data_IF_928844365783
#
_entry.id   IF_928844365783
#
_cell.length_a   1.000
_cell.length_b   1.000
_cell.length_c   1.000
_cell.angle_alpha   90.00
_cell.angle_beta   90.00
_cell.angle_gamma   90.00
#
_symmetry.space_group_name_H-M   'P 1'
#
loop_
_entity.id
_entity.type
_entity.pdbx_description
1 polymer ?
#
# COMPACT_ATOMS: atom_id res chain seq x y z
N UNK A 1 -10.40 -10.21 -14.36
CA UNK A 1 -10.71 -9.31 -15.46
C UNK A 1 -9.55 -9.16 -15.90
N UNK A 2 -10.07 -7.96 -16.81
CA UNK A 2 -8.55 -7.22 -16.99
C UNK A 2 -9.25 -5.75 -17.12
N UNK A 3 -8.94 -4.34 -16.04
CA UNK A 3 -9.28 -3.65 -15.98
C UNK A 3 -8.68 -2.32 -16.48
N UNK A 4 -9.20 -1.60 -16.93
CA UNK A 4 -8.74 -0.92 -18.43
C UNK A 4 -8.77 0.65 -17.90
N UNK A 5 -7.91 1.20 -17.01
CA UNK A 5 -7.96 2.33 -16.15
C UNK A 5 -7.13 3.03 -16.31
N UNK A 6 -6.89 4.52 -16.04
CA UNK A 6 -5.42 4.93 -15.82
C UNK A 6 -4.49 4.67 -14.59
N UNK A 7 -3.47 4.61 -14.41
CA UNK A 7 -2.80 4.44 -13.12
C UNK A 7 -2.87 5.78 -12.44
N UNK A 8 -3.03 5.47 -11.29
CA UNK A 8 -3.34 6.49 -10.11
C UNK A 8 -2.14 6.73 -9.72
N UNK A 9 -2.42 7.87 -9.04
CA UNK A 9 -0.73 8.37 -8.06
C UNK A 9 -0.51 7.23 -7.02
N UNK A 10 0.82 7.12 -6.16
CA UNK A 10 0.86 6.24 -5.54
C UNK A 10 0.30 7.22 -3.86
N UNK A 11 -0.12 6.49 -3.04
CA UNK A 11 -0.24 6.83 -1.82
C UNK A 11 1.13 7.89 -0.98
N UNK A 12 0.25 8.86 -0.88
CA UNK A 12 1.30 9.68 -0.11
C UNK A 12 2.07 9.37 1.26
N UNK A 13 1.49 7.95 1.65
CA UNK A 13 2.09 7.71 3.24
C UNK A 13 2.57 8.87 4.35
N UNK A 14 0.75 9.27 4.32
CA UNK A 14 0.57 10.65 5.40
C UNK A 14 -0.09 10.01 6.86
N UNK A 15 -0.27 9.04 6.86
CA UNK A 15 -0.70 8.35 8.16
C UNK A 15 -0.05 8.40 9.47
N UNK A 16 -1.19 8.06 10.44
CA UNK A 16 -0.06 7.89 11.85
C UNK A 16 0.63 6.90 11.92
N UNK A 17 2.17 6.47 12.40
CA UNK A 17 3.49 5.96 12.85
C UNK A 17 2.81 4.80 13.50
N UNK A 18 1.51 4.61 14.11
CA UNK A 18 1.13 3.65 14.92
C UNK A 18 1.21 2.07 15.21
N UNK A 19 1.75 1.22 15.08
CA UNK A 19 1.35 -0.14 14.78
C UNK A 19 0.56 -0.44 15.93
N UNK A 20 -0.42 -0.35 15.68
CA UNK A 20 -1.93 -0.40 16.16
C UNK A 20 -1.51 -1.39 18.16
N UNK A 21 -2.58 -0.78 18.86
CA UNK A 21 -3.05 -0.97 20.45
C UNK A 21 -2.28 -2.28 20.74
N UNK A 22 -0.63 -3.31 20.64
CA UNK A 22 -0.68 -3.76 21.49
C UNK A 22 -0.57 -3.47 23.04
N UNK A 23 -1.28 -3.40 24.22
CA UNK A 23 -0.90 -2.98 25.67
C UNK A 23 0.07 -4.10 25.76
N UNK A 24 1.78 -3.74 25.47
CA UNK A 24 2.17 -3.95 26.39
C UNK A 24 3.93 -3.61 25.46
N UNK A 25 4.59 -1.86 25.15
CA UNK A 25 5.68 -1.46 25.62
C UNK A 25 5.39 -0.12 25.39
N UNK A 26 5.63 0.76 27.20
CA UNK A 26 6.09 2.06 26.19
C UNK A 26 7.54 1.73 26.09
N UNK A 27 7.32 2.09 24.33
CA UNK A 27 8.51 2.08 23.59
C UNK A 27 8.68 3.98 23.20
N UNK A 28 9.86 4.63 23.43
CA UNK A 28 9.84 5.78 23.41
C UNK A 28 9.29 6.54 22.22
N UNK A 29 8.54 7.65 22.05
CA UNK A 29 8.34 8.63 20.98
C UNK A 29 9.87 9.29 20.81
N UNK A 30 10.28 8.89 19.91
CA UNK A 30 11.23 9.28 19.25
C UNK A 30 12.07 8.43 18.07
N UNK A 31 11.48 7.72 17.06
CA UNK A 31 12.02 7.13 16.39
C UNK A 31 12.52 7.80 15.10
N UNK A 32 12.93 8.91 15.23
CA UNK A 32 13.84 9.66 13.88
C UNK A 32 14.47 9.10 12.87
N UNK A 33 14.46 7.46 12.25
CA UNK A 33 14.96 6.82 11.54
C UNK A 33 13.61 6.12 10.84
N UNK A 34 12.58 6.27 11.39
CA UNK A 34 10.96 6.05 10.77
C UNK A 34 10.44 6.77 9.52
N UNK A 35 10.93 7.99 10.14
CA UNK A 35 10.62 9.46 8.89
C UNK A 35 11.50 8.49 8.01
N UNK A 36 12.51 9.07 7.96
CA UNK A 36 13.90 8.49 6.68
C UNK A 36 13.57 7.12 5.76
N UNK A 37 12.88 6.27 6.60
CA UNK A 37 12.40 4.95 5.54
C UNK A 37 11.47 5.25 5.10
N UNK A 38 10.45 5.82 5.34
CA UNK A 38 9.06 6.56 5.17
C UNK A 38 9.13 7.47 3.63
N UNK A 39 10.23 7.99 4.08
CA UNK A 39 10.53 8.89 2.53
C UNK A 39 10.98 8.15 1.73
N UNK A 40 12.00 7.14 1.57
CA UNK A 40 12.77 6.45 0.81
C UNK A 40 11.70 5.23 0.22
N UNK A 41 10.42 4.68 1.03
CA UNK A 41 9.26 3.94 0.45
C UNK A 41 8.86 4.92 -0.19
N UNK A 42 8.55 6.13 -0.09
CA UNK A 42 7.41 7.38 -1.21
C UNK A 42 8.02 7.07 -2.32
N UNK A 43 9.81 7.37 -1.82
CA UNK A 43 10.65 7.82 -3.53
C UNK A 43 10.26 6.48 -4.30
N UNK A 44 10.86 5.28 -3.95
CA UNK A 44 10.45 4.15 -4.69
C UNK A 44 9.01 3.87 -5.08
N UNK A 45 8.25 4.28 -4.48
CA UNK A 45 6.45 4.00 -5.28
C UNK A 45 6.82 5.04 -6.24
N UNK A 46 7.18 6.46 -5.91
CA UNK A 46 7.19 7.26 -6.71
C UNK A 46 8.40 7.02 -8.35
N UNK A 47 9.48 6.13 -7.93
CA UNK A 47 10.07 6.24 -8.82
C UNK A 47 10.21 4.69 -9.96
N UNK A 48 8.82 4.30 -9.62
CA UNK A 48 7.93 3.05 -10.56
C UNK A 48 7.29 1.74 -9.84
N UNK A 49 7.95 1.40 -8.61
CA UNK A 49 7.27 0.79 -7.84
C UNK A 49 5.32 0.38 -7.89
N UNK A 50 5.15 1.03 -7.71
CA UNK A 50 3.61 1.93 -7.91
C UNK A 50 2.95 1.42 -9.07
N UNK A 51 3.58 1.85 -10.39
CA UNK A 51 3.21 1.88 -11.88
C UNK A 51 3.34 0.44 -12.29
N UNK A 52 4.41 -0.07 -11.87
CA UNK A 52 4.56 -1.56 -12.28
C UNK A 52 3.74 -2.50 -11.51
N UNK A 53 3.54 -2.73 -10.50
CA UNK A 53 2.86 -3.50 -9.21
C UNK A 53 1.02 -3.20 -9.88
N UNK A 54 0.95 -1.94 -9.99
CA UNK A 54 -0.43 -1.61 -10.59
C UNK A 54 -0.72 -2.31 -11.73
N UNK A 55 -0.04 -2.02 -12.80
CA UNK A 55 -0.61 -2.19 -14.16
C UNK A 55 -0.93 -4.06 -14.16
N UNK A 56 0.06 -4.70 -13.17
CA UNK A 56 0.25 -6.31 -13.52
C UNK A 56 -1.12 -6.34 -12.37
N UNK A 57 -1.50 -6.00 -11.50
CA UNK A 57 -2.76 -6.05 -10.44
C UNK A 57 -3.84 -5.96 -11.68
N UNK A 58 -3.94 -4.93 -12.15
CA UNK A 58 -4.91 -4.47 -12.85
C UNK A 58 -5.11 -5.88 -14.09
N UNK A 59 -3.94 -5.80 -14.58
CA UNK A 59 -4.29 -6.86 -15.91
C UNK A 59 -5.14 -8.16 -14.89
N UNK A 60 -4.82 -8.76 -13.93
CA UNK A 60 -5.18 -9.80 -13.16
C UNK A 60 -6.47 -9.74 -12.57
N UNK A 61 -6.98 -8.26 -11.68
CA UNK A 61 -7.66 -8.19 -10.89
C UNK A 61 -9.54 -8.10 -11.19
N UNK A 62 -9.97 -8.76 -10.51
CA UNK A 62 -11.43 -9.27 -10.59
C UNK A 62 -12.62 -7.82 -10.38
N UNK A 63 -11.80 -6.98 -9.82
CA UNK A 63 -13.04 -5.35 -9.95
C UNK A 63 -13.37 -5.64 -11.22
N UNK A 64 -14.78 -4.93 -10.84
CA UNK A 64 -15.59 -4.11 -11.86
C UNK A 64 -14.98 -2.56 -12.46
N UNK A 65 -14.94 -1.73 -13.32
CA UNK A 65 -14.80 -0.68 -13.92
C UNK A 65 -15.93 0.29 -12.55
N UNK A 66 -16.84 -0.47 -12.29
CA UNK A 66 -17.65 0.46 -11.43
C UNK A 66 -17.29 0.34 -9.92
N UNK A 67 -16.62 -0.33 -9.51
CA UNK A 67 -16.00 -1.24 -7.49
C UNK A 67 -14.88 -0.21 -7.99
N UNK A 68 -13.74 -0.35 -9.15
CA UNK A 68 -12.52 0.61 -9.11
C UNK A 68 -13.09 2.00 -9.03
N UNK A 69 -14.02 2.48 -9.59
CA UNK A 69 -14.57 3.75 -9.53
C UNK A 69 -14.87 4.39 -7.95
N UNK A 70 -15.51 3.59 -7.29
CA UNK A 70 -15.68 3.75 -6.07
C UNK A 70 -15.02 4.33 -5.46
N UNK A 71 -13.97 3.39 -5.63
CA UNK A 71 -12.32 3.10 -4.85
C UNK A 71 -11.79 4.30 -5.55
N UNK A 72 -11.62 4.94 -6.01
CA UNK A 72 -11.07 6.38 -6.80
C UNK A 72 -11.75 7.84 -5.77
N UNK A 73 -13.05 7.19 -6.56
CA UNK A 73 -14.20 8.40 -5.36
C UNK A 73 -13.93 8.54 -4.48
N UNK A 74 -13.56 7.31 -3.24
CA UNK A 74 -13.84 7.44 -1.91
C UNK A 74 -12.34 8.12 -1.33
N UNK A 75 -11.21 7.98 -2.66
CA UNK A 75 -9.89 8.08 -2.08
C UNK A 75 -9.12 6.89 -1.71
N UNK A 76 -9.54 5.85 -1.00
CA UNK A 76 -9.36 4.44 -0.55
C UNK A 76 -7.58 4.71 -0.99
N UNK A 77 -6.99 4.29 -2.09
CA UNK A 77 -5.67 4.27 -2.78
C UNK A 77 -4.89 4.97 -2.57
N UNK A 78 -5.23 6.39 -1.40
CA UNK A 78 -4.51 7.26 -1.06
C UNK A 78 -4.36 6.74 0.43
N UNK A 79 -5.16 6.19 1.28
CA UNK A 79 -5.28 5.77 2.49
C UNK A 79 -4.74 4.02 2.65
N UNK A 80 -3.82 3.78 1.41
CA UNK A 80 -3.23 2.95 1.92
C UNK A 80 -1.61 2.93 2.15
N UNK A 81 -1.10 2.53 3.58
CA UNK A 81 -0.07 2.83 3.98
C UNK A 81 1.07 2.31 3.95
N UNK A 82 2.25 1.90 3.90
CA UNK A 82 3.32 1.30 3.76
C UNK A 82 4.60 1.72 4.71
N UNK A 83 4.78 0.56 5.89
CA UNK A 83 5.92 1.25 6.41
C UNK A 83 7.38 0.01 6.46
N UNK A 84 8.05 0.35 7.20
CA UNK A 84 9.48 -0.62 7.02
C UNK A 84 9.33 -1.08 8.76
N UNK A 85 9.04 -2.65 8.88
CA UNK A 85 8.83 -3.37 10.09
C UNK A 85 10.16 -4.01 10.24
N UNK A 86 11.45 -3.43 11.12
CA UNK A 86 12.49 -3.68 11.80
C UNK A 86 12.85 -4.87 12.39
N UNK A 87 11.32 -5.44 13.61
CA UNK A 87 11.08 -6.84 13.53
C UNK A 87 11.56 -7.88 13.21
N UNK A 88 10.60 -7.90 11.99
CA UNK A 88 10.70 -8.89 10.56
C UNK A 88 11.98 -8.10 9.30
N UNK A 89 12.42 -7.57 9.31
CA UNK A 89 13.50 -6.39 8.42
C UNK A 89 12.33 -6.89 7.07
N UNK A 90 11.10 -6.39 7.01
CA UNK A 90 10.14 -6.36 6.12
C UNK A 90 9.52 -5.14 5.83
N UNK A 91 8.98 -5.34 4.52
CA UNK A 91 7.89 -4.03 4.33
C UNK A 91 6.42 -4.52 4.75
N UNK A 92 5.74 -3.77 6.19
CA UNK A 92 4.36 -3.42 5.82
C UNK A 92 3.41 -2.93 5.41
N UNK A 93 2.43 -3.40 5.29
CA UNK A 93 1.94 -2.71 4.94
C UNK A 93 -0.10 -2.58 5.47
N UNK A 94 -1.04 -1.78 4.79
CA UNK A 94 -2.09 -1.41 5.87
C UNK A 94 -3.00 -1.16 4.52
N UNK A 95 -4.17 -2.13 4.27
CA UNK A 95 -4.85 -1.87 3.42
C UNK A 95 -6.38 -0.72 4.14
N UNK A 96 -7.27 -0.12 3.44
CA UNK A 96 -8.11 0.82 4.12
C UNK A 96 -9.33 -0.41 4.26
N UNK A 97 -9.92 -0.08 4.87
CA UNK A 97 -11.62 -0.06 4.89
C UNK A 97 -12.55 0.44 4.61
N UNK A 98 -13.63 -0.04 3.70
CA UNK A 98 -14.84 0.97 3.02
C UNK A 98 -15.27 0.81 3.81
N UNK A 99 -15.54 2.65 3.89
CA UNK A 99 -16.30 3.13 5.12
C UNK A 99 -17.68 2.51 5.12
N UNK A 100 -18.28 2.19 6.38
CA UNK A 100 -19.59 1.69 6.68
C UNK A 100 -20.60 2.74 6.33
N UNK A 101 -20.77 4.15 6.43
CA UNK A 101 -21.65 5.01 5.94
C UNK A 101 -21.02 5.69 4.34
N UNK A 102 -21.68 4.95 3.59
CA UNK A 102 -21.23 5.08 1.69
C UNK A 102 -21.74 6.87 1.60
N UNK A 103 -21.43 7.79 0.59
CA UNK A 103 -22.25 8.73 0.16
C UNK A 103 -22.98 7.99 -0.79
N UNK A 104 -24.30 9.04 -0.91
CA UNK A 104 -25.18 8.77 -2.00
C UNK A 104 -25.03 7.93 -3.35
N UNK A 105 -24.04 8.31 -3.57
CA UNK A 105 -23.38 8.17 -5.13
C UNK A 105 -22.91 6.50 -5.03
N UNK A 106 -22.69 6.12 -4.62
CA UNK A 106 -22.30 4.34 -3.98
C UNK A 106 -23.33 3.85 -2.89
N UNK A 107 -24.42 4.11 -2.95
CA UNK A 107 -25.33 3.56 -1.72
C UNK A 107 -25.89 1.98 -2.83
N UNK A 108 -25.27 2.01 -4.30
CA UNK A 108 -25.59 0.82 -5.55
C UNK A 108 -24.74 -0.35 -4.36
N UNK A 109 -23.58 -0.06 -3.77
CA UNK A 109 -22.61 -1.40 -3.48
C UNK A 109 -22.85 -1.76 -2.30
N UNK A 110 -22.99 -3.49 -2.69
CA UNK A 110 -23.68 -4.26 -1.71
C UNK A 110 -22.80 -4.56 -1.02
N UNK A 111 -23.06 -5.76 0.14
CA UNK A 111 -21.97 -6.51 0.65
C UNK A 111 -20.78 -7.12 0.24
N UNK A 112 -21.36 -7.40 -1.05
CA UNK A 112 -20.44 -8.43 -2.01
C UNK A 112 -18.98 -7.60 -2.21
N UNK A 113 -19.91 -6.23 -3.02
CA UNK A 113 -19.32 -5.38 -3.71
C UNK A 113 -17.77 -4.62 -2.25
N UNK A 114 -18.25 -4.71 -1.42
CA UNK A 114 -17.28 -4.31 -0.45
C UNK A 114 -16.05 -5.27 0.12
N UNK A 115 -16.86 -6.23 0.52
CA UNK A 115 -15.47 -7.41 0.37
C UNK A 115 -14.76 -7.68 -0.30
N UNK A 116 -15.71 -8.07 -1.85
CA UNK A 116 -14.34 -7.59 -3.37
C UNK A 116 -13.29 -6.47 -3.38
N UNK A 117 -13.93 -5.73 -3.17
CA UNK A 117 -12.91 -4.03 -2.73
C UNK A 117 -11.46 -3.95 -2.22
N UNK A 118 -12.06 -4.57 -0.97
CA UNK A 118 -11.44 -4.91 0.48
C UNK A 118 -10.18 -5.92 0.32
N UNK A 119 -10.78 -6.96 -0.38
CA UNK A 119 -9.79 -7.89 -0.61
C UNK A 119 -8.55 -7.48 -1.95
N UNK A 120 -9.41 -7.14 -2.86
CA UNK A 120 -8.54 -6.20 -3.80
C UNK A 120 -7.49 -5.72 -3.69
N UNK A 121 -8.00 -4.73 -2.60
CA UNK A 121 -6.57 -3.44 -1.88
C UNK A 121 -6.06 -4.47 -1.48
N UNK A 122 -6.11 -5.36 -0.35
CA UNK A 122 -5.10 -6.06 0.31
C UNK A 122 -4.55 -6.98 -0.40
N UNK A 123 -4.73 -6.90 -1.80
CA UNK A 123 -3.65 -7.68 -2.70
C UNK A 123 -2.60 -6.88 -3.39
N UNK A 124 -3.37 -5.46 -4.27
CA UNK A 124 -2.59 -4.53 -4.44
C UNK A 124 -1.72 -4.28 -3.41
N UNK A 125 -1.96 -4.12 -1.86
CA UNK A 125 -0.92 -3.64 -1.32
C UNK A 125 -0.02 -4.52 -0.90
N UNK A 126 -0.31 -6.06 -0.89
CA UNK A 126 0.57 -7.15 -0.80
C UNK A 126 1.74 -6.73 -1.38
N UNK A 127 1.07 -7.38 -3.21
CA UNK A 127 1.93 -6.90 -4.05
C UNK A 127 2.99 -5.90 -4.12
N UNK A 128 2.10 -4.71 -4.00
CA UNK A 128 3.37 -3.41 -3.75
C UNK A 128 4.26 -3.51 -2.62
N UNK A 129 3.99 -4.58 -1.09
CA UNK A 129 5.28 -4.45 -0.19
C UNK A 129 6.05 -5.57 -0.77
N UNK A 130 5.68 -6.41 -1.09
CA UNK A 130 6.63 -7.87 -1.85
C UNK A 130 7.67 -7.09 -3.25
N UNK A 131 7.04 -6.15 -4.13
CA UNK A 131 8.31 -5.40 -4.59
C UNK A 131 9.13 -4.55 -4.31
N UNK A 132 8.69 -3.64 -3.40
CA UNK A 132 9.63 -2.58 -2.57
C UNK A 132 10.51 -3.59 -1.64
N UNK A 133 10.26 -4.71 -1.36
CA UNK A 133 11.44 -5.69 -0.39
C UNK A 133 11.97 -5.98 -1.72
N UNK A 134 11.88 -6.45 -3.03
CA UNK A 134 12.46 -7.49 -4.12
C UNK A 134 13.11 -6.87 -4.61
N UNK A 135 12.33 -5.85 -5.37
CA UNK A 135 13.07 -4.85 -6.43
C UNK A 135 13.75 -3.95 -6.23
N UNK A 136 13.38 -3.26 -5.00
CA UNK A 136 14.09 -2.34 -4.52
C UNK A 136 14.80 -1.72 -3.36
N UNK A 137 14.50 -2.38 -2.24
CA UNK A 137 15.14 -2.67 -0.99
C UNK A 137 16.46 -3.66 -1.06
N UNK A 138 16.27 -5.01 -1.81
CA UNK A 138 17.20 -5.71 -1.78
C UNK A 138 17.93 -5.50 -2.80
N UNK A 139 17.38 -4.71 -3.93
CA UNK A 139 18.26 -4.58 -5.21
C UNK A 139 19.17 -3.28 -4.41
N UNK A 140 19.23 -2.55 -3.60
CA UNK A 140 19.57 -1.19 -3.34
C UNK A 140 21.00 -2.50 -2.41
N UNK A 141 20.41 -3.26 -1.59
CA UNK A 141 21.66 -3.65 -0.60
C UNK A 141 22.20 -4.48 -1.72
N UNK A 142 21.91 -5.36 -3.14
CA UNK A 142 22.99 -6.02 -3.50
C UNK A 142 23.86 -4.81 -4.60
N UNK A 143 23.52 -3.85 -4.63
CA UNK A 143 24.46 -2.69 -5.32
C UNK A 143 25.32 -2.02 -4.74
N UNK A 144 25.02 -1.90 -3.25
CA UNK A 144 26.08 -1.65 -2.07
C UNK A 144 26.86 -2.71 -1.74
N UNK A 145 27.32 -3.11 -2.77
CA UNK A 145 28.39 -4.43 -2.33
C UNK A 145 29.60 -4.07 -1.70
N UNK A 146 29.72 -4.41 -0.24
CA UNK A 146 30.45 -4.53 0.86
C UNK A 146 31.82 -5.22 0.47
N UNK A 147 32.50 -4.58 -0.33
CA UNK A 147 33.80 -4.92 -0.95
C UNK A 147 34.72 -4.81 0.66
N UNK A 148 34.46 -6.49 1.60
CA UNK A 148 35.37 -6.64 2.34
C UNK A 148 37.04 -7.04 1.88
N UNK A 149 37.63 -6.33 1.53
CA UNK A 149 38.97 -7.12 1.26
C UNK A 149 39.85 -6.85 2.47
#
# INVERSE_FOLDING_TARGET
>A
MTLDVEIPDPPTLSGPQDPGDYDAVDEPDERTGDDTRREELADFLAAGAWEDVFDEWAAHTYLTEDEFRAVRELGLLDELDFYWNPAAADVGYRAPAVPAELPETHDDLDADDIEDIEEELDDLARMVSEALETDYIHRDAEEFGYDWG
#
